data_IF_594787521737
#
_entry.id   IF_594787521737
#
_cell.length_a   1.000
_cell.length_b   1.000
_cell.length_c   1.000
_cell.angle_alpha   90.00
_cell.angle_beta   90.00
_cell.angle_gamma   90.00
#
_symmetry.space_group_name_H-M   'P 1'
#
loop_
_entity.id
_entity.type
_entity.pdbx_description
1 polymer ?
#
# COMPACT_ATOMS: atom_id res chain seq x y z
N UNK A 1 20.69 -22.16 3.30
CA UNK A 1 21.04 -20.65 3.32
C UNK A 1 19.84 -20.06 3.23
N UNK A 2 19.99 -18.81 4.20
CA UNK A 2 19.27 -17.64 3.86
C UNK A 2 20.18 -15.99 4.03
N UNK A 3 20.05 -15.90 2.96
CA UNK A 3 20.57 -14.50 2.34
C UNK A 3 19.45 -13.28 2.55
N UNK A 4 20.12 -12.06 3.64
CA UNK A 4 19.43 -10.70 3.90
C UNK A 4 19.28 -10.29 2.62
N UNK A 5 18.56 -10.23 1.87
CA UNK A 5 18.43 -9.13 1.22
C UNK A 5 18.24 -7.47 1.18
N UNK A 6 17.85 -7.19 2.45
CA UNK A 6 18.28 -5.76 3.45
C UNK A 6 18.93 -5.74 4.27
N UNK A 7 19.68 -4.43 4.44
CA UNK A 7 20.57 -4.18 4.99
C UNK A 7 19.79 -4.17 6.47
N UNK A 8 18.85 -4.17 6.91
CA UNK A 8 18.17 -4.28 8.53
C UNK A 8 18.16 -2.66 9.17
N UNK A 9 18.34 -1.16 8.42
CA UNK A 9 18.63 0.11 9.29
C UNK A 9 17.34 0.72 9.01
N UNK A 10 16.72 0.28 8.81
CA UNK A 10 14.81 0.84 9.28
C UNK A 10 14.25 -0.38 9.94
N UNK A 11 13.13 -0.03 10.95
CA UNK A 11 12.22 -0.88 11.38
C UNK A 11 11.25 -1.58 10.40
N UNK A 12 10.72 -2.60 10.75
CA UNK A 12 9.51 -3.46 9.96
C UNK A 12 9.06 -4.39 10.88
N UNK A 13 7.98 -4.82 10.19
CA UNK A 13 7.33 -5.87 11.29
C UNK A 13 7.81 -6.78 11.92
N UNK A 14 8.19 -6.65 13.27
CA UNK A 14 9.05 -7.48 13.76
C UNK A 14 8.20 -8.83 14.66
N UNK A 15 7.25 -9.46 14.32
CA UNK A 15 6.15 -10.50 14.96
C UNK A 15 6.38 -11.31 14.10
N UNK A 16 6.75 -11.15 12.43
CA UNK A 16 6.52 -12.12 11.54
C UNK A 16 7.50 -12.10 10.29
N UNK A 17 7.74 -12.71 9.68
CA UNK A 17 8.52 -12.67 8.24
C UNK A 17 7.20 -11.73 7.40
N UNK A 18 7.62 -10.35 6.77
CA UNK A 18 6.57 -9.75 6.02
C UNK A 18 7.64 -10.05 4.25
N UNK A 19 6.14 -10.20 3.20
CA UNK A 19 7.20 -9.75 2.30
C UNK A 19 7.05 -8.07 1.60
N UNK A 20 8.34 -7.61 1.21
CA UNK A 20 8.42 -6.23 0.45
C UNK A 20 7.69 -6.12 -0.36
N UNK A 21 7.90 -4.75 -1.01
CA UNK A 21 7.62 -3.90 -1.97
C UNK A 21 6.40 -2.88 -1.12
N UNK A 22 6.24 -1.63 -1.46
CA UNK A 22 5.44 -0.73 -1.14
C UNK A 22 5.49 0.05 -2.08
N UNK A 23 6.04 0.18 -3.43
CA UNK A 23 5.24 0.82 -4.58
C UNK A 23 5.20 -0.43 -6.05
N UNK A 24 3.66 -0.27 -6.04
CA UNK A 24 3.26 -1.11 -6.76
C UNK A 24 1.92 -1.04 -7.21
N UNK A 25 1.11 -1.72 -8.57
CA UNK A 25 0.26 -1.50 -9.37
C UNK A 25 -0.23 -2.46 -9.40
N UNK A 26 -1.10 -2.81 -9.95
CA UNK A 26 -1.80 -4.11 -10.76
C UNK A 26 -3.14 -3.98 -11.12
N UNK A 27 -4.07 -5.10 -10.85
CA UNK A 27 -5.27 -5.39 -11.30
C UNK A 27 -6.11 -5.82 -10.45
N UNK A 28 -7.41 -5.19 -9.95
CA UNK A 28 -8.14 -5.80 -8.86
C UNK A 28 -8.91 -7.34 -9.31
N UNK A 29 -8.59 -7.89 -8.26
CA UNK A 29 -8.65 -9.69 -8.81
C UNK A 29 -9.56 -9.86 -7.78
N UNK A 30 -10.17 -9.54 -6.55
CA UNK A 30 -11.21 -9.97 -5.45
C UNK A 30 -11.30 -8.39 -4.58
N UNK A 31 -12.75 -8.21 -4.99
CA UNK A 31 -12.95 -6.82 -4.37
C UNK A 31 -14.41 -7.01 -2.87
N UNK A 32 -13.82 -6.43 -1.89
CA UNK A 32 -14.77 -6.79 -0.71
C UNK A 32 -16.07 -6.03 -0.99
N UNK A 33 -17.10 -6.77 -0.29
CA UNK A 33 -18.43 -6.70 -0.76
C UNK A 33 -18.93 -5.05 -0.62
N UNK A 34 -18.49 -4.09 0.64
CA UNK A 34 -18.80 -2.94 0.69
C UNK A 34 -18.13 -1.90 -0.09
N UNK A 35 -17.06 -2.67 -0.65
CA UNK A 35 -16.25 -1.51 -1.90
C UNK A 35 -17.00 -1.13 -2.84
N UNK A 36 -17.38 0.16 -3.11
CA UNK A 36 -18.10 0.45 -4.28
C UNK A 36 -17.69 1.42 -5.46
N UNK A 37 -15.98 1.79 -5.07
CA UNK A 37 -15.60 2.81 -5.46
C UNK A 37 -14.21 1.74 -7.12
N UNK A 38 -14.46 0.92 -6.78
CA UNK A 38 -13.16 -0.48 -7.07
C UNK A 38 -14.20 -1.37 -7.86
N UNK A 39 -14.19 -1.91 -9.43
CA UNK A 39 -14.33 -3.18 -9.74
C UNK A 39 -13.53 -4.16 -10.20
N UNK A 40 -13.58 -5.28 -10.65
CA UNK A 40 -12.70 -6.44 -10.71
C UNK A 40 -12.64 -6.27 -12.43
N UNK A 41 -11.03 -6.00 -12.61
CA UNK A 41 -10.48 -5.40 -14.01
C UNK A 41 -9.93 -4.66 -13.67
N UNK A 42 -10.07 -3.64 -12.96
CA UNK A 42 -9.54 -2.29 -12.85
C UNK A 42 -8.43 -2.33 -12.41
N UNK A 43 -7.68 -1.55 -13.46
CA UNK A 43 -6.11 -0.94 -13.14
C UNK A 43 -6.00 0.14 -11.38
N UNK A 44 -4.98 -0.27 -11.15
CA UNK A 44 -5.24 0.18 -9.36
C UNK A 44 -3.32 0.49 -8.91
N UNK A 45 -3.72 1.46 -8.42
CA UNK A 45 -2.26 1.35 -7.87
C UNK A 45 -2.26 1.84 -5.93
N UNK A 46 -1.64 1.24 -5.38
CA UNK A 46 -1.61 1.60 -3.89
C UNK A 46 -0.78 2.91 -3.34
N UNK A 47 -1.42 3.47 -2.50
CA UNK A 47 -1.17 4.25 -1.02
C UNK A 47 -0.75 3.41 -0.33
N UNK A 48 1.07 2.81 -0.15
CA UNK A 48 0.82 2.62 0.67
C UNK A 48 1.20 2.54 2.41
N UNK A 49 0.82 3.82 2.71
CA UNK A 49 0.52 4.65 3.58
C UNK A 49 -0.89 5.05 4.15
N UNK A 50 -1.17 4.90 5.43
CA UNK A 50 -2.50 4.64 5.69
C UNK A 50 -2.72 5.69 6.45
N UNK A 51 -4.12 6.72 6.91
CA UNK A 51 -4.07 7.70 8.18
C UNK A 51 -5.51 7.23 8.71
N UNK A 52 -5.46 7.37 10.00
CA UNK A 52 -6.48 7.29 10.70
C UNK A 52 -7.78 8.34 10.44
N UNK A 53 -7.64 9.12 10.17
CA UNK A 53 -8.95 10.16 9.36
C UNK A 53 -9.13 11.21 10.30
N UNK A 54 -8.87 10.66 11.75
CA UNK A 54 -9.42 11.36 13.06
C UNK A 54 -8.78 12.58 13.79
N UNK A 55 -7.16 12.06 13.80
CA UNK A 55 -6.08 13.38 14.44
C UNK A 55 -6.16 14.42 13.25
N UNK A 56 -4.91 15.04 14.18
CA UNK A 56 -4.56 16.43 13.63
C UNK A 56 -3.85 16.56 12.57
N UNK A 57 -3.02 15.74 12.00
CA UNK A 57 -2.75 15.29 10.87
C UNK A 57 -3.66 14.89 10.00
N UNK A 58 -4.35 13.81 10.21
CA UNK A 58 -5.42 14.05 9.38
C UNK A 58 -6.59 14.40 8.90
N UNK A 59 -7.24 15.58 10.01
CA UNK A 59 -7.67 16.59 9.50
C UNK A 59 -7.02 17.82 8.75
N UNK A 60 -5.87 17.86 8.86
CA UNK A 60 -4.73 18.74 7.94
C UNK A 60 -4.61 17.91 7.11
N UNK A 61 -4.58 16.77 6.23
CA UNK A 61 -4.31 16.56 5.16
C UNK A 61 -2.90 15.77 4.92
N UNK A 62 -2.47 15.83 6.10
CA UNK A 62 -1.40 15.55 5.98
C UNK A 62 -1.00 13.77 6.61
N UNK A 63 -2.22 13.05 6.57
CA UNK A 63 -1.45 11.61 7.21
C UNK A 63 -0.42 11.28 7.15
N UNK A 64 0.56 11.00 6.32
CA UNK A 64 1.69 11.05 6.55
C UNK A 64 2.71 10.97 8.01
N UNK A 65 2.05 11.89 8.58
CA UNK A 65 2.30 12.52 10.12
C UNK A 65 1.41 11.35 11.06
N UNK A 66 0.65 10.60 10.51
CA UNK A 66 -0.74 10.50 11.71
C UNK A 66 0.42 9.14 12.52
N UNK A 67 -0.05 9.18 13.73
CA UNK A 67 0.14 8.80 14.74
C UNK A 67 0.10 7.09 14.79
N UNK A 68 -1.21 6.84 14.39
CA UNK A 68 -1.83 5.35 14.35
C UNK A 68 -1.97 4.62 12.41
N UNK A 69 -1.21 5.74 11.76
CA UNK A 69 -0.79 5.26 10.66
C UNK A 69 0.33 5.79 10.11
N UNK A 70 0.17 6.29 8.95
CA UNK A 70 1.71 6.77 8.05
C UNK A 70 2.55 6.24 8.24
N UNK A 71 3.90 6.40 8.44
CA UNK A 71 4.88 5.75 8.25
C UNK A 71 5.22 4.36 9.19
N UNK A 72 4.60 4.32 10.03
CA UNK A 72 4.46 3.55 10.96
C UNK A 72 3.40 1.95 11.10
N UNK A 73 2.43 2.08 9.59
CA UNK A 73 1.28 1.40 8.98
C UNK A 73 2.00 0.98 7.76
N UNK A 74 2.92 1.07 7.19
CA UNK A 74 3.17 0.82 5.67
C UNK A 74 3.06 -0.40 4.93
N UNK A 75 2.39 -0.59 4.05
CA UNK A 75 2.33 -1.70 3.11
C UNK A 75 3.53 -1.83 2.43
N UNK A 76 3.69 -3.50 2.79
CA UNK A 76 5.28 -3.19 2.61
C UNK A 76 6.59 -3.36 3.75
N UNK A 77 5.82 -3.05 4.54
CA UNK A 77 7.40 -2.94 5.49
C UNK A 77 6.34 -3.23 6.83
N UNK A 78 5.61 -3.05 7.25
CA UNK A 78 4.67 -3.60 8.12
C UNK A 78 3.20 -4.56 7.96
N UNK A 79 3.38 -4.34 6.56
CA UNK A 79 2.01 -5.49 5.87
C UNK A 79 2.66 -5.56 4.97
N UNK A 80 2.13 -7.42 4.38
CA UNK A 80 2.89 -7.58 3.13
C UNK A 80 2.40 -6.83 1.68
N UNK A 81 3.76 -6.49 1.24
CA UNK A 81 3.42 -6.04 0.10
C UNK A 81 3.39 -6.35 -1.25
N UNK A 82 3.56 -5.76 -2.31
CA UNK A 82 3.77 -6.14 -3.84
C UNK A 82 4.54 -7.05 -4.00
N UNK A 83 5.90 -7.33 -3.54
CA UNK A 83 6.59 -8.09 -4.21
C UNK A 83 6.08 -9.67 -4.36
N UNK A 84 4.88 -10.11 -4.92
CA UNK A 84 3.95 -11.14 -4.88
C UNK A 84 3.22 -10.81 -5.96
N UNK A 85 2.85 -12.03 -6.80
CA UNK A 85 1.54 -12.26 -7.23
C UNK A 85 -0.02 -11.66 -6.90
N UNK A 86 0.19 -11.72 -5.36
CA UNK A 86 -1.36 -10.79 -5.19
C UNK A 86 -0.97 -10.03 -3.60
N UNK A 87 -1.61 -9.36 -3.50
CA UNK A 87 -1.10 -8.76 -2.05
C UNK A 87 -3.27 -8.09 -1.98
N UNK A 88 -3.28 -8.19 -0.78
CA UNK A 88 -4.42 -7.78 -0.02
C UNK A 88 -4.39 -6.58 0.45
N UNK A 89 -5.33 -5.90 0.35
CA UNK A 89 -4.77 -3.96 0.48
C UNK A 89 -6.45 -3.93 1.07
N UNK A 90 -6.26 -2.35 2.00
CA UNK A 90 -7.59 -2.06 2.48
C UNK A 90 -7.80 -1.13 1.36
N UNK A 91 -8.97 -0.96 0.66
CA UNK A 91 -9.77 -0.43 -0.13
C UNK A 91 -9.71 1.11 0.04
N UNK A 92 -9.41 1.95 0.88
CA UNK A 92 -8.86 3.09 1.63
C UNK A 92 -7.52 3.97 0.95
N UNK A 93 -6.80 2.34 0.57
CA UNK A 93 -5.65 2.83 -0.14
C UNK A 93 -5.19 2.45 -1.50
N UNK A 94 -6.28 2.08 -1.91
CA UNK A 94 -6.32 1.79 -3.49
C UNK A 94 -7.48 3.22 -4.27
N UNK A 95 -6.43 3.33 -5.06
CA UNK A 95 -6.57 4.77 -6.12
C UNK A 95 -6.70 4.05 -8.09
N UNK A 96 -7.92 3.86 -8.29
CA UNK A 96 -8.20 3.62 -10.01
C UNK A 96 -7.55 4.07 -11.09
N UNK A 97 -6.63 3.85 -11.32
CA UNK A 97 -5.49 4.49 -12.80
C UNK A 97 -6.45 4.91 -13.84
N UNK A 98 -6.34 6.17 -14.16
CA UNK A 98 -6.60 6.75 -15.70
C UNK A 98 -6.62 5.26 -16.59
N UNK A 99 -7.39 5.21 -17.71
CA UNK A 99 -7.55 4.46 -18.70
C UNK A 99 -5.91 4.77 -19.78
N UNK A 100 -5.38 5.80 -19.56
CA UNK A 100 -4.39 6.14 -20.63
C UNK A 100 -2.96 5.64 -19.46
N UNK A 101 -2.69 5.34 -17.96
CA UNK A 101 -1.85 4.97 -17.43
C UNK A 101 -1.92 3.70 -17.23
N UNK A 102 -0.66 3.28 -17.75
CA UNK A 102 -0.36 1.71 -17.60
C UNK A 102 0.15 1.33 -16.46
N UNK A 103 0.28 -0.07 -15.83
CA UNK A 103 0.32 -0.37 -14.49
C UNK A 103 2.18 -0.21 -13.96
N UNK A 104 2.95 0.20 -15.12
CA UNK A 104 4.33 0.63 -14.65
C UNK A 104 4.17 1.65 -14.44
N UNK A 105 3.57 2.46 -15.07
CA UNK A 105 3.53 4.49 -14.78
C UNK A 105 2.54 3.64 -13.27
N UNK A 106 2.02 3.27 -12.96
CA UNK A 106 1.43 3.33 -11.87
C UNK A 106 1.80 2.90 -10.38
N UNK A 107 2.54 2.57 -10.37
CA UNK A 107 3.95 1.94 -9.82
C UNK A 107 4.67 3.12 -8.86
N UNK A 108 4.33 4.36 -9.46
CA UNK A 108 5.36 5.61 -8.68
C UNK A 108 4.30 6.62 -8.83
N UNK A 109 3.40 6.39 -8.23
CA UNK A 109 2.43 7.37 -7.83
C UNK A 109 2.46 8.80 -6.62
N UNK A 110 3.39 7.91 -5.63
CA UNK A 110 4.43 9.30 -4.91
C UNK A 110 5.75 9.88 -5.48
N UNK A 111 6.09 9.67 -6.62
CA UNK A 111 7.02 9.79 -7.37
C UNK A 111 7.13 11.62 -8.30
#
# INVERSE_FOLDING_TARGET
MFVSSVQGSFPVRETSPVTLGHEFSGVAHVVGEEVTNIAVGDNIAVDPNSGCGTCTPCHGGQYHFCNEGGINDTIGLFHDGGWSEFCAVPAVQVYKLPQNINLKQGERMDN
#
